data_IF_259671928134
#
_entry.id   IF_259671928134
#
_cell.length_a   1.000
_cell.length_b   1.000
_cell.length_c   1.000
_cell.angle_alpha   90.00
_cell.angle_beta   90.00
_cell.angle_gamma   90.00
#
_symmetry.space_group_name_H-M   'P 1'
#
loop_
_entity.id
_entity.type
_entity.pdbx_description
1 polymer ?
#
# COMPACT_ATOMS: atom_id res chain seq x y z
N UNK A 1 13.62 -0.20 22.11
CA UNK A 1 12.36 0.26 23.40
C UNK A 1 11.65 1.73 23.09
N UNK A 2 10.88 1.77 23.01
CA UNK A 2 10.13 3.08 22.69
C UNK A 2 10.88 4.08 24.00
N UNK A 3 11.41 4.97 23.42
CA UNK A 3 11.69 6.39 24.53
C UNK A 3 10.89 6.84 25.05
N UNK A 4 10.23 6.20 26.11
CA UNK A 4 9.62 7.12 27.57
C UNK A 4 10.18 8.28 28.17
N UNK A 5 11.65 8.86 27.40
CA UNK A 5 12.20 9.95 27.70
C UNK A 5 11.60 10.92 28.01
N UNK A 6 11.59 11.68 29.15
CA UNK A 6 11.23 13.69 29.44
C UNK A 6 11.53 14.29 28.27
N UNK A 7 10.58 14.33 27.28
CA UNK A 7 11.50 14.76 25.76
C UNK A 7 10.92 16.19 25.85
N UNK A 8 11.88 17.28 25.70
CA UNK A 8 11.92 18.87 26.14
C UNK A 8 10.40 19.15 25.82
N UNK A 9 10.15 20.17 26.16
CA UNK A 9 8.83 21.00 25.90
C UNK A 9 8.44 21.14 24.60
N UNK A 10 9.37 21.40 23.68
CA UNK A 10 9.67 21.41 22.35
C UNK A 10 9.27 20.14 21.29
N UNK A 11 9.93 19.11 21.44
CA UNK A 11 10.15 17.85 20.92
C UNK A 11 8.53 17.52 21.26
N UNK A 12 7.62 17.53 22.59
CA UNK A 12 6.45 17.11 22.52
C UNK A 12 5.36 17.60 21.95
N UNK A 13 5.79 19.03 21.80
CA UNK A 13 4.65 20.19 20.63
C UNK A 13 5.23 20.24 19.31
N UNK A 14 6.43 19.51 18.93
CA UNK A 14 6.30 19.30 17.48
C UNK A 14 5.93 17.42 16.88
N UNK A 15 5.75 16.79 18.07
CA UNK A 15 5.24 15.09 17.80
C UNK A 15 3.91 15.38 18.30
N UNK A 16 3.25 16.30 18.91
CA UNK A 16 1.57 16.68 18.69
C UNK A 16 1.44 16.57 17.42
N UNK A 17 1.69 17.80 17.02
CA UNK A 17 1.32 18.36 15.25
C UNK A 17 2.15 17.10 14.64
N UNK A 18 2.28 16.23 14.23
CA UNK A 18 2.89 14.96 13.70
C UNK A 18 1.72 14.12 13.73
N UNK A 19 1.38 14.30 15.41
CA UNK A 19 0.50 13.11 15.32
C UNK A 19 -0.75 13.57 14.42
N UNK A 20 -1.07 14.80 14.89
CA UNK A 20 -2.46 15.85 14.04
C UNK A 20 -2.07 15.66 12.69
N UNK A 21 -1.48 15.82 12.01
CA UNK A 21 -0.96 16.03 10.70
C UNK A 21 -1.28 14.54 9.81
N UNK A 22 -0.85 13.50 10.73
CA UNK A 22 -1.25 12.07 10.86
C UNK A 22 -2.44 11.81 10.39
N UNK A 23 -3.13 11.79 11.59
CA UNK A 23 -4.47 11.79 12.07
C UNK A 23 -5.33 12.68 11.13
N UNK A 24 -5.07 13.54 10.42
CA UNK A 24 -6.25 14.11 9.69
C UNK A 24 -5.59 14.15 8.05
N UNK A 25 -4.74 13.24 7.93
CA UNK A 25 -4.43 12.61 6.37
C UNK A 25 -3.59 13.93 6.07
N UNK A 26 -3.12 14.62 6.82
CA UNK A 26 -2.04 16.17 5.70
C UNK A 26 -0.90 16.11 5.71
N UNK A 27 -0.66 15.66 3.97
CA UNK A 27 0.91 15.51 4.15
C UNK A 27 1.58 16.74 4.01
N UNK A 28 1.43 17.75 3.41
CA UNK A 28 2.10 18.75 3.54
C UNK A 28 2.38 19.57 4.53
N UNK A 29 1.48 19.38 5.23
CA UNK A 29 1.56 20.37 6.86
C UNK A 29 2.63 19.41 7.54
N UNK A 30 2.37 17.76 7.64
CA UNK A 30 3.03 17.28 8.29
C UNK A 30 5.16 16.57 8.00
N UNK A 31 4.90 16.97 6.57
CA UNK A 31 6.65 17.37 6.19
C UNK A 31 6.85 18.56 6.76
N UNK A 32 6.07 19.83 6.93
CA UNK A 32 6.50 21.40 7.31
C UNK A 32 6.92 21.14 8.44
N UNK A 33 6.33 19.83 9.16
CA UNK A 33 6.65 19.80 10.74
C UNK A 33 6.62 18.37 11.21
N UNK A 34 7.77 18.51 10.12
CA UNK A 34 8.51 17.15 10.70
C UNK A 34 9.74 17.42 11.75
N UNK A 35 9.81 16.69 12.53
CA UNK A 35 11.22 16.36 13.55
C UNK A 35 11.39 15.59 13.87
N UNK A 36 12.48 15.45 13.13
CA UNK A 36 13.43 14.21 13.13
C UNK A 36 13.90 13.64 15.00
N UNK A 37 14.41 13.95 15.80
CA UNK A 37 14.27 13.40 16.64
C UNK A 37 12.90 13.18 17.41
N UNK A 38 11.69 13.74 16.99
CA UNK A 38 10.57 12.98 17.61
C UNK A 38 9.64 11.81 16.81
N UNK A 39 10.21 11.32 15.74
CA UNK A 39 10.15 10.57 14.96
C UNK A 39 8.98 9.23 14.91
N UNK A 40 10.61 8.69 16.55
CA UNK A 40 10.17 7.08 16.85
C UNK A 40 9.24 7.53 18.57
N UNK A 41 8.86 8.79 18.75
CA UNK A 41 7.89 8.90 20.14
C UNK A 41 6.68 7.51 19.92
N UNK A 42 6.18 7.24 20.56
CA UNK A 42 4.93 6.26 21.13
C UNK A 42 4.09 7.36 21.40
N UNK A 43 2.71 7.74 21.42
CA UNK A 43 1.70 8.08 21.86
C UNK A 43 1.52 7.87 23.41
N UNK A 44 2.32 8.72 24.25
CA UNK A 44 1.92 8.56 25.55
C UNK A 44 0.21 9.33 26.11
N UNK A 45 -0.57 8.88 26.98
CA UNK A 45 -1.69 9.51 27.85
C UNK A 45 -0.75 10.65 28.74
N UNK A 46 -0.03 10.06 29.55
CA UNK A 46 0.90 11.01 29.99
C UNK A 46 1.23 12.70 29.90
N UNK A 47 2.27 12.01 28.67
CA UNK A 47 2.45 13.00 27.87
C UNK A 47 2.13 13.81 27.07
N UNK A 48 0.43 13.56 26.83
CA UNK A 48 -0.31 14.26 26.20
C UNK A 48 -0.59 15.39 27.13
N UNK A 49 -1.25 15.07 27.97
CA UNK A 49 -1.82 15.78 28.80
C UNK A 49 -1.04 16.83 29.65
N UNK A 50 0.69 16.48 30.21
CA UNK A 50 1.09 17.23 30.23
C UNK A 50 1.81 18.40 29.32
N UNK A 51 1.28 18.14 28.04
CA UNK A 51 1.97 19.02 27.29
C UNK A 51 0.42 20.33 26.91
N UNK A 52 -0.77 19.48 27.18
CA UNK A 52 -1.96 20.44 26.97
C UNK A 52 -1.78 20.98 28.74
N UNK A 53 -1.82 20.75 29.84
CA UNK A 53 -1.59 22.02 31.02
C UNK A 53 0.14 22.95 30.26
N UNK A 54 0.76 22.26 29.81
CA UNK A 54 1.86 23.87 30.04
C UNK A 54 1.23 24.71 28.38
N UNK A 55 0.11 24.21 27.61
CA UNK A 55 -0.15 25.12 26.52
C UNK A 55 -1.36 25.72 27.04
N UNK A 56 -2.36 25.45 27.58
CA UNK A 56 -3.29 25.92 28.59
C UNK A 56 -2.43 27.14 29.33
N UNK A 57 -1.22 26.95 30.21
CA UNK A 57 -0.22 28.03 31.00
C UNK A 57 0.19 29.12 30.16
N UNK A 58 0.24 28.86 28.73
CA UNK A 58 0.70 29.52 27.42
C UNK A 58 -0.14 30.54 27.57
N UNK A 59 -1.73 30.04 27.04
CA UNK A 59 -2.65 30.72 26.32
C UNK A 59 -2.91 31.57 27.44
N UNK A 60 -3.09 31.20 28.71
CA UNK A 60 -3.25 32.03 29.88
C UNK A 60 -2.55 32.99 30.44
N UNK A 61 -1.23 33.17 29.79
CA UNK A 61 -0.15 34.67 29.58
C UNK A 61 -0.71 35.31 28.68
N UNK A 62 -1.13 35.26 27.63
CA UNK A 62 -2.04 36.01 26.82
C UNK A 62 -2.55 37.15 27.37
N UNK A 63 -2.27 38.42 27.40
CA UNK A 63 -2.91 39.90 27.88
C UNK A 63 -4.15 39.75 27.16
N UNK A 64 -4.54 39.83 25.71
CA UNK A 64 -5.88 39.99 25.10
C UNK A 64 -6.76 38.95 25.23
N UNK A 65 -7.50 39.61 26.04
CA UNK A 65 -8.94 38.38 26.31
C UNK A 65 -9.40 37.61 24.96
N UNK A 66 -9.51 38.62 23.99
CA UNK A 66 -10.15 38.11 22.86
C UNK A 66 -9.34 36.97 21.75
N UNK A 67 -8.40 37.31 21.99
CA UNK A 67 -6.94 36.32 21.27
C UNK A 67 -6.93 35.07 22.47
N UNK A 68 -6.91 35.31 23.34
CA UNK A 68 -6.94 34.32 25.08
C UNK A 68 -7.98 33.22 24.43
N UNK A 69 -8.83 33.89 24.66
CA UNK A 69 -10.14 33.21 24.71
C UNK A 69 -10.42 32.21 23.33
N UNK A 70 -10.44 32.93 21.88
CA UNK A 70 -10.34 32.00 20.50
C UNK A 70 -9.06 30.92 20.46
N UNK A 71 -7.92 30.98 21.14
CA UNK A 71 -6.65 30.33 21.28
C UNK A 71 -7.69 29.21 21.93
N UNK A 72 -7.84 29.36 23.61
CA UNK A 72 -8.04 28.56 24.36
C UNK A 72 -9.83 27.60 24.02
N UNK A 73 -10.35 28.10 23.31
CA UNK A 73 -11.21 27.72 22.51
C UNK A 73 -11.21 26.42 21.66
N UNK A 74 -10.29 26.53 20.88
CA UNK A 74 -9.48 25.97 19.54
C UNK A 74 -8.58 24.85 20.53
N UNK A 75 -7.76 25.77 21.59
CA UNK A 75 -7.26 23.83 22.18
C UNK A 75 -7.80 23.35 23.00
N UNK A 76 -9.47 23.69 23.50
CA UNK A 76 -9.94 22.34 23.74
C UNK A 76 -11.24 21.75 23.05
N UNK A 77 -10.92 22.22 22.04
CA UNK A 77 -11.63 21.34 20.37
C UNK A 77 -10.71 20.73 20.52
N UNK A 78 -9.53 20.94 20.05
CA UNK A 78 -8.33 19.80 19.36
C UNK A 78 -8.33 18.69 20.48
N UNK A 79 -8.10 18.99 22.05
CA UNK A 79 -7.98 18.29 23.09
C UNK A 79 -8.84 17.03 23.25
N UNK A 80 -10.18 17.59 22.83
CA UNK A 80 -11.93 16.96 22.72
C UNK A 80 -11.56 15.82 21.66
N UNK A 81 -10.81 16.35 20.48
CA UNK A 81 -11.19 15.67 18.76
C UNK A 81 -9.69 14.43 19.85
N UNK A 82 -9.17 14.84 20.04
CA UNK A 82 -7.72 13.82 19.86
C UNK A 82 -8.50 12.71 21.77
N UNK A 83 -8.94 13.27 22.55
CA UNK A 83 -9.80 12.26 23.53
C UNK A 83 -10.75 11.51 22.86
N UNK A 84 -11.64 11.75 21.72
CA UNK A 84 -12.51 10.91 21.07
C UNK A 84 -12.11 10.10 19.81
N UNK A 85 -10.89 10.02 19.55
CA UNK A 85 -10.10 9.80 18.56
C UNK A 85 -9.90 8.50 19.45
N UNK A 86 -9.17 8.65 20.46
CA UNK A 86 -8.96 7.41 21.65
C UNK A 86 -9.76 6.24 22.04
N UNK A 87 -10.91 7.44 22.15
CA UNK A 87 -12.23 6.59 22.83
C UNK A 87 -12.92 6.03 21.59
N UNK A 88 -12.82 6.17 20.50
CA UNK A 88 -13.29 5.16 19.18
C UNK A 88 -12.42 4.50 18.81
N UNK A 89 -11.19 3.80 19.13
CA UNK A 89 -10.00 2.94 19.03
C UNK A 89 -9.35 3.76 17.54
N UNK A 90 -9.52 4.84 17.05
CA UNK A 90 -8.63 5.40 16.09
C UNK A 90 -6.93 5.71 16.13
N UNK A 91 -7.02 5.83 17.37
CA UNK A 91 -5.64 6.09 18.02
C UNK A 91 -5.50 5.22 19.45
N UNK A 92 -4.62 4.46 19.50
CA UNK A 92 -3.93 3.80 20.71
C UNK A 92 -3.23 3.81 21.70
N UNK A 93 -2.91 4.13 22.69
CA UNK A 93 -1.84 4.34 23.49
C UNK A 93 -0.53 3.76 23.21
N UNK A 94 0.55 4.17 22.95
CA UNK A 94 1.84 3.35 22.77
C UNK A 94 1.37 3.67 21.22
N UNK A 95 0.83 3.93 20.65
CA UNK A 95 0.37 4.01 18.58
C UNK A 95 2.13 4.80 18.34
N UNK A 96 2.53 4.46 17.64
CA UNK A 96 3.83 5.26 16.51
C UNK A 96 3.08 5.90 15.84
N UNK A 97 3.75 6.86 14.95
CA UNK A 97 2.95 7.81 13.88
C UNK A 97 2.17 6.92 12.70
N UNK A 98 3.15 5.64 12.45
CA UNK A 98 2.75 4.33 11.59
C UNK A 98 1.95 4.02 11.62
N UNK A 99 1.52 3.52 13.21
CA UNK A 99 0.34 2.23 13.69
C UNK A 99 -0.74 3.59 13.55
N UNK A 100 -1.03 4.63 13.10
CA UNK A 100 -1.89 5.81 13.43
C UNK A 100 -2.08 5.76 12.05
N UNK A 101 -1.10 6.16 11.06
CA UNK A 101 -1.56 6.10 9.67
C UNK A 101 -2.05 5.05 9.08
N UNK A 102 -1.52 3.30 9.71
CA UNK A 102 -1.78 2.40 8.91
C UNK A 102 -3.28 2.13 9.19
N UNK A 103 -3.81 2.30 10.36
CA UNK A 103 -4.93 1.90 10.78
C UNK A 103 -6.06 2.90 10.52
N UNK A 104 -6.01 3.88 10.39
CA UNK A 104 -6.69 5.26 9.67
C UNK A 104 -6.30 5.01 7.78
N UNK A 105 -6.01 3.86 7.57
CA UNK A 105 -5.47 3.78 5.93
C UNK A 105 -4.90 4.96 5.19
N UNK A 106 -4.38 5.70 5.67
CA UNK A 106 -3.23 6.99 5.08
C UNK A 106 -2.38 6.86 3.78
N UNK A 107 -2.57 6.21 3.07
CA UNK A 107 -1.18 5.22 2.27
C UNK A 107 -0.42 6.26 2.42
N UNK A 108 -0.83 7.76 1.66
CA UNK A 108 0.45 8.69 1.45
C UNK A 108 1.54 8.34 2.31
N UNK A 109 0.94 8.97 3.85
CA UNK A 109 1.52 9.17 5.45
C UNK A 109 2.34 7.58 5.30
N UNK A 110 1.81 6.31 4.98
CA UNK A 110 2.42 5.65 5.50
C UNK A 110 3.99 5.55 4.71
N UNK A 111 4.02 5.86 3.45
CA UNK A 111 4.95 5.97 2.38
C UNK A 111 5.56 6.86 3.04
N UNK A 112 5.15 7.99 3.94
CA UNK A 112 6.00 9.29 4.20
C UNK A 112 7.27 8.56 5.20
N UNK A 113 6.20 7.86 5.97
CA UNK A 113 7.02 7.16 7.20
C UNK A 113 8.51 6.34 7.28
N UNK A 114 8.09 5.64 6.35
CA UNK A 114 8.48 4.87 6.03
C UNK A 114 9.83 5.15 5.25
N UNK A 115 9.87 6.32 4.40
CA UNK A 115 10.80 6.75 3.78
C UNK A 115 11.80 7.70 4.77
N UNK A 116 11.19 8.30 5.62
CA UNK A 116 11.47 8.37 7.15
C UNK A 116 12.41 7.19 7.67
N UNK A 117 12.39 6.08 7.42
CA UNK A 117 12.87 5.28 7.92
C UNK A 117 12.13 4.55 9.68
N UNK A 118 10.91 5.15 9.39
CA UNK A 118 9.87 4.83 10.85
C UNK A 118 10.01 3.11 10.46
N UNK A 119 10.09 1.95 11.53
CA UNK A 119 10.31 0.77 11.80
C UNK A 119 8.81 0.63 11.78
N UNK A 120 8.27 -0.46 11.46
CA UNK A 120 6.68 -1.31 11.68
C UNK A 120 6.75 -2.47 12.41
N UNK A 121 7.98 -3.20 13.45
CA UNK A 121 8.05 -4.06 14.18
C UNK A 121 8.43 -3.09 15.53
N UNK A 122 8.20 -1.82 15.53
CA UNK A 122 8.14 -1.22 17.18
C UNK A 122 6.44 -1.42 17.77
N UNK A 123 6.26 -2.23 18.77
CA UNK A 123 4.92 -2.57 19.47
C UNK A 123 4.20 -1.66 19.76
N UNK A 124 3.10 -0.87 19.64
CA UNK A 124 2.50 -0.22 20.91
C UNK A 124 2.44 -0.87 22.19
N UNK A 125 1.67 0.03 23.15
CA UNK A 125 1.47 -0.45 24.78
C UNK A 125 0.78 -1.82 24.43
N UNK A 126 -0.21 -2.18 23.48
CA UNK A 126 -1.18 -3.56 23.98
C UNK A 126 0.03 -4.38 23.04
N UNK A 127 1.10 -4.37 22.54
CA UNK A 127 2.10 -5.31 21.84
C UNK A 127 1.76 -5.49 20.58
N UNK A 128 0.62 -4.47 20.24
CA UNK A 128 0.90 -4.52 18.18
C UNK A 128 1.92 -3.83 17.81
N UNK A 129 1.90 -4.80 16.31
CA UNK A 129 2.79 -3.88 15.58
C UNK A 129 1.70 -3.33 14.35
N UNK A 130 2.56 -2.13 13.73
CA UNK A 130 1.92 -1.40 12.79
C UNK A 130 1.33 -2.18 11.29
N UNK A 131 1.63 -3.71 11.05
CA UNK A 131 1.15 -4.18 10.33
C UNK A 131 -0.31 -5.14 10.88
N UNK A 132 -0.56 -5.33 12.15
CA UNK A 132 -1.35 -5.66 12.93
C UNK A 132 -3.05 -5.06 12.59
N UNK A 133 -2.46 -3.57 12.51
CA UNK A 133 -3.63 -2.63 13.00
C UNK A 133 -4.31 -2.52 11.80
N UNK A 134 -3.98 -3.08 10.87
CA UNK A 134 -4.45 -2.94 9.55
C UNK A 134 -6.51 -2.74 9.69
N UNK A 135 -7.05 -1.98 9.01
CA UNK A 135 -8.62 -2.64 8.40
C UNK A 135 -8.80 -2.65 7.43
N UNK A 136 -7.60 -2.18 6.54
CA UNK A 136 -8.62 -2.73 5.00
C UNK A 136 -7.63 -3.34 4.48
N UNK A 137 -8.12 -4.49 3.36
CA UNK A 137 -7.32 -5.19 2.88
C UNK A 137 -5.88 -4.94 2.10
N UNK A 138 -6.18 -3.93 1.50
CA UNK A 138 -5.53 -3.17 0.74
C UNK A 138 -3.96 -2.40 1.10
N UNK A 139 -4.32 -2.06 2.78
CA UNK A 139 -3.37 -1.66 3.49
C UNK A 139 -2.48 -2.86 4.17
N UNK A 140 -3.56 -3.73 4.50
CA UNK A 140 -3.10 -5.21 4.90
C UNK A 140 -1.69 -5.70 4.08
N UNK A 141 -1.81 -5.60 1.86
CA UNK A 141 -1.44 -5.94 1.48
C UNK A 141 -0.09 -4.98 1.32
N UNK A 142 -0.51 -3.85 1.66
CA UNK A 142 0.74 -2.58 1.37
C UNK A 142 1.71 -2.70 2.71
N UNK A 143 1.37 -3.43 3.84
CA UNK A 143 2.69 -3.90 5.15
C UNK A 143 2.61 -5.01 5.01
N UNK A 144 2.13 -5.89 4.47
CA UNK A 144 3.09 -7.44 4.18
C UNK A 144 4.17 -6.77 3.15
N UNK A 145 4.35 -5.71 2.30
CA UNK A 145 5.66 -5.76 1.16
C UNK A 145 6.30 -4.88 2.22
N UNK A 146 6.18 -4.31 3.03
CA UNK A 146 6.83 -3.41 4.16
C UNK A 146 7.69 -5.06 5.16
N UNK A 147 6.99 -6.02 5.46
CA UNK A 147 6.95 -6.93 6.31
C UNK A 147 8.28 -7.59 5.65
N UNK A 148 8.05 -8.00 4.77
CA UNK A 148 8.62 -8.79 3.40
C UNK A 148 9.76 -8.45 3.34
N UNK A 149 10.39 -6.95 3.02
CA UNK A 149 11.57 -6.10 3.52
C UNK A 149 12.04 -6.42 4.48
N UNK A 150 11.77 -7.10 5.48
CA UNK A 150 12.26 -6.97 6.77
C UNK A 150 12.99 -8.52 7.11
N UNK A 151 12.07 -9.72 6.74
CA UNK A 151 12.42 -10.75 6.48
C UNK A 151 13.18 -11.30 5.35
N UNK A 152 13.58 -10.43 4.37
CA UNK A 152 14.82 -11.01 3.56
C UNK A 152 15.83 -10.28 3.86
N UNK A 153 15.76 -8.77 4.32
CA UNK A 153 17.29 -7.95 4.97
C UNK A 153 17.31 -7.95 6.02
N UNK A 154 16.79 -8.10 6.94
CA UNK A 154 16.33 -7.67 8.58
C UNK A 154 16.18 -6.66 8.84
N UNK A 155 16.14 -6.04 9.87
CA UNK A 155 15.74 -4.58 10.50
C UNK A 155 17.33 -3.27 10.86
N UNK A 156 18.12 -3.74 10.75
CA UNK A 156 19.43 -3.30 10.69
C UNK A 156 20.30 -2.85 9.75
N UNK A 157 19.28 -2.82 8.55
CA UNK A 157 19.72 -2.60 6.98
C UNK A 157 19.96 -1.41 6.67
N UNK A 158 21.04 -0.50 6.58
CA UNK A 158 21.53 0.50 6.77
C UNK A 158 20.75 1.60 5.29
N UNK A 159 20.24 0.50 3.91
CA UNK A 159 19.62 1.24 3.38
C UNK A 159 18.28 0.93 3.13
N UNK A 160 17.61 0.33 4.19
CA UNK A 160 16.37 -0.14 4.27
C UNK A 160 15.65 1.35 3.48
N UNK A 161 15.43 2.61 3.50
CA UNK A 161 14.94 3.29 3.59
C UNK A 161 15.09 3.15 1.64
N UNK A 162 16.07 3.09 1.16
CA UNK A 162 16.22 2.78 -0.44
C UNK A 162 15.31 1.81 -0.79
N UNK A 163 15.20 0.93 -0.09
CA UNK A 163 14.19 -0.52 0.25
C UNK A 163 13.05 -0.36 -0.63
N UNK A 164 12.40 0.74 0.34
CA UNK A 164 11.08 0.81 0.71
C UNK A 164 10.86 1.49 -0.43
N UNK A 165 11.51 2.89 -0.63
CA UNK A 165 11.36 3.32 -2.19
C UNK A 165 11.08 2.46 -3.53
N UNK A 166 12.40 1.12 -3.61
CA UNK A 166 12.11 0.62 -4.33
C UNK A 166 10.76 -0.18 -4.38
N UNK A 167 10.40 -0.59 -3.31
CA UNK A 167 9.14 -1.22 -2.85
C UNK A 167 7.94 -0.70 -3.38
N UNK A 168 7.99 0.57 -3.08
CA UNK A 168 6.80 1.73 -3.59
C UNK A 168 6.77 2.21 -4.61
N UNK A 169 8.04 1.93 -6.06
CA UNK A 169 7.86 2.53 -7.18
C UNK A 169 7.93 1.01 -7.88
N UNK A 170 8.03 -0.31 -7.31
CA UNK A 170 7.39 -1.45 -7.62
C UNK A 170 5.92 -1.62 -7.94
N UNK A 171 5.12 -0.93 -6.64
CA UNK A 171 3.83 -1.25 -6.36
C UNK A 171 3.15 -0.42 -7.21
N UNK A 172 3.86 1.01 -7.57
CA UNK A 172 2.96 1.75 -8.13
C UNK A 172 3.01 1.62 -10.03
N UNK A 173 4.27 0.81 -10.59
CA UNK A 173 4.53 0.40 -11.21
C UNK A 173 3.13 -1.30 -12.23
N UNK A 174 3.40 -1.66 -10.96
CA UNK A 174 3.02 -3.35 -11.10
C UNK A 174 1.22 -3.16 -11.98
N UNK A 175 0.48 -2.46 -11.39
CA UNK A 175 -0.97 -2.07 -12.24
C UNK A 175 -0.88 -1.96 -13.41
N UNK A 176 0.48 -0.95 -13.80
CA UNK A 176 0.37 -0.86 -15.09
C UNK A 176 1.69 -1.72 -16.36
N UNK A 177 2.65 -2.41 -15.81
CA UNK A 177 2.99 -3.35 -16.43
C UNK A 177 2.58 -4.75 -16.04
N UNK A 178 2.02 -4.96 -14.90
CA UNK A 178 1.82 -6.08 -14.60
C UNK A 178 3.33 -7.34 -14.61
N UNK A 179 4.32 -6.41 -14.55
CA UNK A 179 5.84 -7.00 -14.66
C UNK A 179 5.48 -8.02 -14.13
N UNK A 180 6.26 -9.69 -14.40
CA UNK A 180 6.81 -10.78 -13.77
C UNK A 180 7.94 -11.19 -13.13
N UNK A 181 8.94 -12.05 -13.12
CA UNK A 181 10.03 -12.54 -13.06
C UNK A 181 10.92 -12.66 -13.66
N UNK A 182 10.87 -12.19 -15.07
CA UNK A 182 11.31 -11.70 -16.09
C UNK A 182 12.17 -10.73 -16.19
N UNK A 183 11.58 -9.55 -16.16
CA UNK A 183 11.34 -8.30 -16.10
C UNK A 183 12.40 -7.66 -14.69
N UNK A 184 11.93 -8.56 -13.25
CA UNK A 184 12.02 -8.36 -12.44
C UNK A 184 13.76 -7.95 -12.62
N UNK A 185 14.65 -8.46 -12.51
CA UNK A 185 16.06 -7.95 -12.58
C UNK A 185 16.33 -6.76 -13.30
N UNK A 186 15.63 -6.31 -14.21
CA UNK A 186 15.89 -5.13 -15.44
C UNK A 186 15.47 -3.79 -14.02
N UNK A 187 14.25 -4.07 -14.22
CA UNK A 187 13.29 -3.02 -12.75
C UNK A 187 14.19 -3.04 -12.14
N UNK A 188 14.36 -4.23 -11.07
CA UNK A 188 15.48 -3.55 -9.75
C UNK A 188 16.63 -3.07 -10.34
N UNK A 189 17.05 -3.50 -10.97
CA UNK A 189 18.21 -2.06 -11.38
C UNK A 189 18.34 -1.05 -11.57
N UNK A 190 17.32 -0.46 -12.43
CA UNK A 190 16.62 0.77 -12.78
C UNK A 190 16.34 1.03 -11.51
N UNK A 191 15.17 0.76 -10.80
CA UNK A 191 14.38 1.83 -9.82
C UNK A 191 15.05 1.81 -8.45
N UNK A 192 16.09 0.83 -8.47
CA UNK A 192 17.23 0.37 -7.14
C UNK A 192 17.80 1.61 -7.64
N UNK A 193 18.80 1.94 -8.36
CA UNK A 193 19.83 2.41 -9.05
C UNK A 193 21.45 1.64 -8.38
N UNK A 194 20.73 -0.33 -8.49
CA UNK A 194 21.95 -0.72 -8.12
C UNK A 194 22.18 -1.67 -9.19
N UNK A 195 23.65 -1.89 -9.21
CA UNK A 195 24.47 -2.46 -10.23
C UNK A 195 24.59 -3.58 -10.28
N UNK A 196 24.64 -4.94 -11.13
CA UNK A 196 24.84 -6.39 -11.36
C UNK A 196 25.54 -7.18 -10.03
N UNK A 197 26.67 -6.40 -9.71
CA UNK A 197 27.67 -6.72 -8.61
C UNK A 197 27.25 -5.75 -7.17
N UNK A 198 26.07 -5.42 -6.74
CA UNK A 198 25.11 -4.74 -5.68
C UNK A 198 25.28 -6.05 -4.86
N UNK A 199 25.91 -6.26 -3.28
CA UNK A 199 26.13 -7.32 -2.81
C UNK A 199 24.60 -7.90 -2.14
N UNK A 200 23.78 -7.43 -2.06
CA UNK A 200 21.84 -7.36 -2.31
C UNK A 200 20.97 -7.65 -3.60
N UNK A 201 21.68 -7.82 -4.56
CA UNK A 201 21.46 -7.85 -5.56
C UNK A 201 20.48 -8.96 -5.66
N UNK A 202 20.65 -10.02 -5.28
CA UNK A 202 19.48 -11.15 -5.11
C UNK A 202 18.65 -11.00 -4.32
N UNK A 203 18.50 -10.40 -2.58
CA UNK A 203 17.68 -9.84 -2.09
C UNK A 203 17.05 -9.20 -2.28
N UNK A 204 17.42 -8.27 -3.48
CA UNK A 204 16.50 -7.07 -3.57
C UNK A 204 15.25 -7.82 -4.99
N UNK A 205 15.83 -8.81 -5.83
CA UNK A 205 15.21 -9.67 -6.82
C UNK A 205 13.78 -10.53 -6.15
N UNK A 206 14.78 -10.91 -5.17
CA UNK A 206 13.67 -11.96 -3.99
C UNK A 206 12.33 -11.01 -3.53
N UNK A 207 12.36 -10.08 -3.15
CA UNK A 207 11.46 -9.06 -3.10
C UNK A 207 10.51 -8.91 -4.30
N UNK A 208 11.35 -8.02 -5.00
CA UNK A 208 10.36 -7.76 -6.25
C UNK A 208 9.56 -9.14 -6.83
N UNK A 209 10.27 -10.31 -6.76
CA UNK A 209 9.18 -11.73 -7.44
C UNK A 209 8.31 -11.93 -6.57
N UNK A 210 8.59 -11.73 -4.98
CA UNK A 210 7.61 -12.49 -4.13
C UNK A 210 6.32 -11.07 -4.35
N UNK A 211 6.69 -9.94 -4.16
CA UNK A 211 5.79 -8.77 -4.39
C UNK A 211 5.24 -8.82 -5.64
N UNK A 212 5.49 -9.59 -6.99
CA UNK A 212 4.85 -9.67 -8.46
C UNK A 212 4.17 -10.78 -8.28
N UNK A 213 4.68 -12.22 -7.65
CA UNK A 213 3.50 -13.03 -7.17
C UNK A 213 2.57 -12.82 -6.40
N UNK A 214 2.80 -12.10 -4.91
CA UNK A 214 1.56 -11.51 -4.30
C UNK A 214 0.41 -10.81 -5.04
N UNK A 215 0.51 -9.97 -5.74
CA UNK A 215 -0.16 -9.04 -6.42
C UNK A 215 -1.24 -10.01 -7.54
N UNK A 216 -0.25 -10.71 -7.98
CA UNK A 216 -0.78 -11.77 -9.06
C UNK A 216 -2.08 -13.22 -8.29
N UNK A 217 -1.39 -13.52 -7.12
CA UNK A 217 -2.43 -14.19 -6.58
C UNK A 217 -3.43 -13.15 -6.53
N UNK A 218 -3.25 -12.07 -5.71
CA UNK A 218 -4.16 -11.03 -5.33
C UNK A 218 -5.57 -11.33 -6.38
N UNK A 219 -4.87 -10.59 -7.68
CA UNK A 219 -5.45 -10.21 -8.90
C UNK A 219 -6.51 -11.34 -9.09
N UNK A 220 -6.07 -12.25 -9.08
CA UNK A 220 -6.43 -14.32 -9.33
C UNK A 220 -7.30 -14.24 -8.47
N UNK A 221 -7.79 -14.16 -6.57
CA UNK A 221 -8.74 -14.36 -6.04
C UNK A 221 -9.70 -13.35 -6.11
N UNK A 222 -9.46 -12.32 -6.55
CA UNK A 222 -10.95 -10.95 -6.62
C UNK A 222 -11.55 -11.50 -8.18
N UNK A 223 -10.40 -11.87 -9.36
CA UNK A 223 -11.96 -12.50 -10.05
C UNK A 223 -12.02 -13.47 -10.41
N UNK A 224 -11.45 -14.88 -9.53
CA UNK A 224 -11.96 -15.95 -9.02
C UNK A 224 -13.65 -16.02 -8.82
N UNK A 225 -14.41 -15.32 -8.09
CA UNK A 225 -15.31 -15.28 -7.67
C UNK A 225 -16.36 -15.63 -8.87
N UNK A 226 -15.91 -14.17 -9.81
CA UNK A 226 -16.60 -13.64 -11.07
C UNK A 226 -16.52 -14.96 -12.02
N UNK A 227 -15.49 -15.83 -11.97
CA UNK A 227 -15.41 -17.00 -13.43
C UNK A 227 -16.26 -17.70 -12.46
N UNK A 228 -16.29 -18.55 -11.39
CA UNK A 228 -17.28 -19.41 -10.48
C UNK A 228 -19.10 -19.10 -10.84
N UNK A 229 -19.18 -17.86 -10.83
CA UNK A 229 -20.78 -17.39 -10.98
C UNK A 229 -20.69 -17.35 -12.39
N UNK A 230 -19.95 -16.89 -13.30
CA UNK A 230 -20.19 -17.05 -14.60
C UNK A 230 -20.32 -19.14 -14.97
N UNK A 231 -19.53 -19.59 -14.54
CA UNK A 231 -19.78 -21.03 -14.94
C UNK A 231 -20.96 -21.78 -14.71
N UNK A 232 -21.21 -20.79 -13.43
CA UNK A 232 -22.95 -21.49 -12.86
C UNK A 232 -23.84 -21.10 -12.71
N UNK A 233 -24.10 -19.93 -13.90
CA UNK A 233 -25.22 -19.49 -14.74
C UNK A 233 -25.29 -19.98 -16.10
N UNK A 234 -24.02 -20.99 -15.95
CA UNK A 234 -23.85 -21.21 -17.56
C UNK A 234 -24.03 -23.00 -17.26
N UNK A 235 -24.66 -23.46 -16.38
CA UNK A 235 -24.63 -24.76 -15.94
C UNK A 235 -23.68 -25.60 -16.08
N UNK A 236 -22.86 -25.15 -15.44
CA UNK A 236 -21.46 -25.22 -14.91
C UNK A 236 -20.90 -25.59 -16.33
N UNK A 237 -21.08 -25.24 -17.88
CA UNK A 237 -20.15 -25.62 -18.93
C UNK A 237 -19.62 -24.35 -19.42
N UNK A 238 -18.22 -24.75 -18.91
CA UNK A 238 -16.97 -23.93 -19.33
C UNK A 238 -16.92 -22.86 -20.77
N UNK A 239 -17.13 -23.65 -21.73
CA UNK A 239 -17.57 -23.35 -23.24
C UNK A 239 -18.41 -21.93 -23.26
N UNK A 240 -19.85 -22.34 -22.50
CA UNK A 240 -20.75 -21.31 -22.51
C UNK A 240 -21.05 -20.34 -21.87
N UNK A 241 -19.98 -20.40 -20.57
CA UNK A 241 -19.73 -19.60 -19.59
C UNK A 241 -18.35 -18.09 -19.95
N UNK A 242 -17.17 -18.85 -21.02
CA UNK A 242 -16.37 -18.11 -21.90
C UNK A 242 -17.49 -17.57 -22.76
N UNK A 243 -18.04 -17.80 -23.80
CA UNK A 243 -18.99 -16.62 -24.51
C UNK A 243 -19.85 -15.98 -23.66
N UNK A 244 -20.57 -16.26 -22.61
CA UNK A 244 -21.33 -15.12 -22.16
C UNK A 244 -20.05 -14.44 -21.34
N UNK A 245 -19.04 -14.52 -21.01
CA UNK A 245 -18.22 -13.51 -20.83
C UNK A 245 -17.60 -12.75 -21.85
N UNK A 246 -17.12 -13.14 -22.92
CA UNK A 246 -17.21 -13.03 -24.44
C UNK A 246 -18.19 -11.60 -24.96
N UNK A 247 -19.73 -11.93 -24.31
CA UNK A 247 -20.81 -11.46 -24.81
C UNK A 247 -21.06 -9.66 -23.81
N UNK A 248 -20.00 -9.84 -22.43
CA UNK A 248 -20.19 -9.16 -21.70
C UNK A 248 -20.11 -7.29 -22.69
N UNK A 249 -20.55 -6.44 -22.05
CA UNK A 249 -20.10 -4.77 -22.35
C UNK A 249 -19.08 -4.77 -22.30
N UNK A 250 -18.47 -4.39 -23.32
CA UNK A 250 -16.35 -3.69 -22.77
C UNK A 250 -16.46 -2.75 -21.73
N UNK A 251 -17.63 -2.00 -21.33
CA UNK A 251 -17.54 -1.18 -19.80
C UNK A 251 -17.67 -1.85 -18.48
N UNK A 252 -18.29 -3.18 -18.76
CA UNK A 252 -18.75 -3.95 -17.66
C UNK A 252 -16.95 -4.73 -17.54
N UNK A 253 -16.57 -5.39 -18.37
CA UNK A 253 -15.37 -6.57 -18.28
C UNK A 253 -14.90 -4.87 -18.12
N UNK A 254 -14.31 -3.79 -18.51
CA UNK A 254 -13.31 -2.97 -17.76
C UNK A 254 -13.15 -2.83 -16.64
N UNK A 255 -14.68 -1.89 -16.24
CA UNK A 255 -15.02 -2.18 -14.77
C UNK A 255 -14.44 -3.42 -13.34
N UNK A 256 -14.60 -4.51 -13.87
CA UNK A 256 -14.28 -5.49 -13.57
C UNK A 256 -13.04 -5.54 -13.24
N UNK A 257 -12.16 -5.12 -14.40
CA UNK A 257 -10.34 -4.91 -13.71
C UNK A 257 -10.48 -3.53 -13.10
N UNK A 258 -10.84 -2.22 -12.82
CA UNK A 258 -10.55 -0.80 -12.42
C UNK A 258 -11.17 -1.39 -10.52
N UNK A 259 -12.18 -1.93 -10.89
CA UNK A 259 -12.34 -3.01 -8.65
C UNK A 259 -11.17 -3.45 -8.15
N UNK A 260 -11.07 -4.53 -8.97
CA UNK A 260 -10.09 -5.31 -8.70
C UNK A 260 -8.90 -4.29 -8.56
N UNK A 261 -8.46 -3.67 -9.70
CA UNK A 261 -7.14 -2.53 -9.38
C UNK A 261 -7.38 -1.79 -7.91
N UNK A 262 -8.36 -1.04 -7.60
CA UNK A 262 -8.51 0.32 -6.93
C UNK A 262 -8.49 -1.25 -5.59
N UNK A 263 -9.30 -2.52 -5.28
CA UNK A 263 -9.36 -3.24 -3.72
C UNK A 263 -7.35 -3.96 -3.81
N UNK A 264 -7.08 -3.90 -4.95
CA UNK A 264 -5.63 -3.97 -4.62
C UNK A 264 -4.85 -3.05 -4.76
N UNK A 265 -4.76 -1.73 -4.94
CA UNK A 265 -3.64 -0.72 -5.20
C UNK A 265 -4.65 0.61 -4.36
N UNK A 266 -4.45 0.76 -3.18
CA UNK A 266 -4.99 1.92 -2.83
C UNK A 266 -5.53 3.30 -3.62
N UNK A 267 -4.20 3.29 -4.17
CA UNK A 267 -3.74 5.03 -4.70
C UNK A 267 -4.05 4.64 -6.17
N UNK A 268 -4.39 3.52 -6.86
CA UNK A 268 -4.68 3.47 -8.01
C UNK A 268 -5.89 4.20 -8.37
N UNK A 269 -6.19 5.04 -9.44
CA UNK A 269 -6.62 5.39 -9.88
C UNK A 269 -6.67 5.76 -11.95
N UNK A 270 -8.06 5.28 -12.27
CA UNK A 270 -7.97 5.13 -13.61
C UNK A 270 -7.59 6.54 -14.42
N UNK A 271 -6.82 6.38 -15.49
CA UNK A 271 -6.28 7.43 -16.43
C UNK A 271 -7.08 7.15 -17.64
N UNK A 272 -7.73 8.05 -18.41
CA UNK A 272 -8.34 7.63 -19.62
C UNK A 272 -7.06 7.61 -20.57
N UNK A 273 -7.37 6.68 -21.28
CA UNK A 273 -5.84 6.00 -22.08
C UNK A 273 -6.43 4.96 -23.37
N UNK A 274 -6.78 5.13 -24.03
CA UNK A 274 -7.80 4.10 -25.29
C UNK A 274 -6.65 3.19 -25.36
N UNK A 275 -5.41 3.20 -25.21
CA UNK A 275 -4.65 2.30 -25.74
C UNK A 275 -4.43 1.18 -24.41
N UNK A 276 -4.11 1.83 -23.36
CA UNK A 276 -3.99 0.98 -22.06
C UNK A 276 -5.85 0.69 -21.70
N UNK A 277 -6.89 1.01 -22.05
CA UNK A 277 -7.94 0.49 -21.94
C UNK A 277 -8.37 -0.81 -22.78
N UNK A 278 -7.96 -0.60 -24.35
CA UNK A 278 -7.33 -1.95 -25.01
C UNK A 278 -6.62 -2.95 -24.61
N UNK A 279 -5.46 -2.65 -23.88
CA UNK A 279 -4.72 -3.80 -23.36
C UNK A 279 -5.27 -4.62 -22.10
N UNK A 280 -6.00 -3.53 -20.94
CA UNK A 280 -6.76 -3.93 -19.71
C UNK A 280 -8.03 -5.25 -20.44
N UNK A 281 -9.11 -4.73 -21.47
CA UNK A 281 -9.78 -5.54 -22.36
C UNK A 281 -9.48 -7.08 -22.79
N UNK A 282 -8.30 -7.12 -23.39
CA UNK A 282 -7.73 -8.46 -23.73
C UNK A 282 -7.12 -8.71 -22.74
N UNK A 283 -6.51 -8.28 -21.65
CA UNK A 283 -6.43 -8.94 -20.72
C UNK A 283 -7.33 -9.26 -19.57
N UNK A 284 -8.28 -8.81 -19.47
CA UNK A 284 -9.45 -9.51 -18.64
C UNK A 284 -10.26 -10.84 -19.82
N UNK A 285 -10.26 -10.14 -21.23
CA UNK A 285 -10.77 -11.47 -21.84
C UNK A 285 -10.27 -12.95 -21.51
N UNK A 286 -8.81 -13.05 -21.82
CA UNK A 286 -7.43 -13.74 -21.59
C UNK A 286 -7.61 -14.20 -20.66
N UNK A 287 -7.20 -14.05 -19.49
CA UNK A 287 -7.15 -13.85 -18.11
C UNK A 287 -8.16 -15.03 -17.78
N UNK A 288 -9.82 -14.21 -17.86
CA UNK A 288 -11.09 -14.55 -17.63
C UNK A 288 -11.32 -15.84 -17.90
N UNK A 289 -11.27 -16.32 -19.09
CA UNK A 289 -11.46 -17.61 -20.31
C UNK A 289 -10.48 -18.52 -19.34
N UNK A 290 -9.10 -18.71 -19.14
CA UNK A 290 -8.58 -18.99 -17.77
C UNK A 290 -8.85 -19.42 -16.63
N UNK A 291 -9.39 -18.38 -16.06
CA UNK A 291 -9.94 -18.33 -14.55
C UNK A 291 -11.18 -19.87 -14.62
N UNK A 292 -11.83 -19.41 -15.61
CA UNK A 292 -12.99 -20.27 -15.96
C UNK A 292 -12.57 -21.61 -16.43
N UNK A 293 -11.55 -21.77 -16.89
CA UNK A 293 -10.99 -23.14 -17.19
C UNK A 293 -10.55 -24.01 -16.24
N UNK A 294 -9.99 -22.64 -15.15
CA UNK A 294 -8.86 -23.29 -14.01
C UNK A 294 -10.43 -24.01 -12.58
N UNK A 295 -11.36 -23.29 -12.75
CA UNK A 295 -12.35 -23.49 -12.06
C UNK A 295 -13.22 -24.57 -12.39
N UNK A 296 -13.23 -24.79 -13.16
CA UNK A 296 -14.22 -25.77 -13.80
C UNK A 296 -13.47 -27.27 -14.05
N UNK A 297 -11.81 -27.32 -14.25
CA UNK A 297 -10.80 -28.69 -13.99
C UNK A 297 -10.96 -28.78 -12.28
N UNK A 298 -10.80 -27.35 -11.76
CA UNK A 298 -10.75 -28.05 -10.40
C UNK A 298 -12.22 -28.22 -9.87
N UNK A 299 -13.17 -27.81 -10.59
CA UNK A 299 -14.63 -28.28 -9.77
C UNK A 299 -14.89 -27.24 -8.58
N UNK A 300 -14.49 -25.74 -8.68
CA UNK A 300 -14.58 -24.85 -7.95
C UNK A 300 -15.82 -24.57 -7.54
N UNK A 301 -16.77 -24.82 -8.05
CA UNK A 301 -18.27 -24.39 -7.68
C UNK A 301 -19.21 -25.36 -6.45
N UNK A 302 -18.51 -26.26 -6.57
CA UNK A 302 -18.84 -27.17 -5.71
C UNK A 302 -18.52 -26.56 -3.81
N UNK A 303 -19.63 -26.55 -3.24
CA UNK A 303 -19.63 -26.52 -2.17
C UNK A 303 -18.59 -27.29 -1.01
N UNK A 304 -17.81 -27.74 -1.60
CA UNK A 304 -17.13 -28.68 -0.71
C UNK A 304 -15.78 -28.78 -1.15
N UNK A 305 -15.26 -27.38 -2.50
CA UNK A 305 -14.02 -27.35 -2.93
C UNK A 305 -12.99 -26.91 -2.04
N UNK A 306 -11.76 -27.41 -1.87
CA UNK A 306 -10.83 -26.86 -1.13
C UNK A 306 -10.28 -25.37 -1.45
N UNK A 307 -10.16 -24.71 -0.51
CA UNK A 307 -9.52 -23.09 -0.74
C UNK A 307 -8.65 -23.29 -1.65
N UNK A 308 -8.54 -22.67 -2.40
CA UNK A 308 -7.27 -22.23 -3.47
C UNK A 308 -6.59 -21.39 -2.43
N UNK A 309 -5.14 -22.41 -2.93
CA UNK A 309 -3.92 -22.14 -2.33
C UNK A 309 -2.66 -21.34 -3.27
N UNK A 310 -1.80 -20.42 -3.00
CA UNK A 310 -0.83 -19.86 -3.79
C UNK A 310 -0.22 -21.28 -5.12
N UNK A 311 0.01 -21.93 -4.60
CA UNK A 311 0.88 -23.00 -5.41
C UNK A 311 -0.28 -24.11 -6.55
N UNK A 312 -1.58 -23.65 -6.31
CA UNK A 312 -2.42 -23.70 -7.33
C UNK A 312 -2.67 -23.35 -7.78
N UNK A 313 -2.37 -21.96 -7.70
CA UNK A 313 -2.53 -20.41 -8.57
C UNK A 313 -1.42 -20.79 -9.53
N UNK A 314 -0.20 -20.98 -9.02
CA UNK A 314 1.10 -20.86 -9.76
C UNK A 314 1.28 -22.09 -10.71
N UNK A 315 0.19 -23.32 -10.80
CA UNK A 315 0.18 -24.15 -12.30
C UNK A 315 -0.93 -23.49 -13.30
N UNK A 316 -1.63 -22.42 -12.58
CA UNK A 316 -2.24 -22.13 -14.10
C UNK A 316 -1.86 -20.23 -14.66
N UNK A 317 -0.81 -20.03 -13.72
CA UNK A 317 -0.29 -18.62 -13.72
C UNK A 317 0.54 -18.16 -15.34
N UNK A 318 0.42 -19.06 -16.05
CA UNK A 318 1.37 -18.78 -17.64
C UNK A 318 0.00 -18.97 -18.73
N UNK A 319 -0.95 -19.59 -18.36
CA UNK A 319 -2.07 -19.17 -18.92
C UNK A 319 -2.99 -18.24 -18.52
N UNK A 320 -3.00 -17.70 -17.38
CA UNK A 320 -3.36 -16.22 -17.19
C UNK A 320 -3.00 -14.77 -17.28
N UNK A 321 -1.49 -15.18 -17.28
CA UNK A 321 -0.79 -14.00 -17.48
C UNK A 321 -0.41 -13.82 -18.72
N UNK A 322 -0.72 -14.41 -19.78
CA UNK A 322 -0.94 -14.81 -20.94
C UNK A 322 -0.36 -12.84 -21.87
N UNK A 323 -1.69 -12.65 -21.48
CA UNK A 323 -1.64 -11.47 -22.20
C UNK A 323 -1.86 -10.02 -21.17
N UNK A 324 -0.41 -10.03 -20.26
CA UNK A 324 -0.43 -9.24 -19.38
C UNK A 324 -0.29 -7.63 -20.12
N UNK A 325 -0.23 -6.54 -19.42
CA UNK A 325 0.44 -5.47 -19.92
C UNK A 325 1.52 -4.99 -20.40
N UNK A 326 2.44 -5.77 -20.18
CA UNK A 326 4.19 -5.59 -20.18
C UNK A 326 4.39 -5.32 -21.81
N UNK A 327 5.36 -4.15 -21.95
CA UNK A 327 6.04 -4.78 -23.12
C UNK A 327 7.02 -6.41 -23.15
N UNK A 328 7.47 -6.32 -24.93
CA UNK A 328 7.19 -7.64 -25.22
C UNK A 328 8.47 -7.72 -24.34
N UNK A 329 8.97 -9.05 -23.82
CA UNK A 329 10.54 -9.34 -22.87
C UNK A 329 11.57 -9.22 -23.97
N UNK A 330 11.66 -9.11 -25.17
CA UNK A 330 12.57 -8.83 -25.93
C UNK A 330 13.35 -7.26 -26.38
N UNK A 331 12.08 -6.51 -25.84
CA UNK A 331 12.19 -4.93 -25.65
C UNK A 331 12.27 -4.37 -24.55
N UNK A 332 12.20 -5.00 -23.25
CA UNK A 332 12.54 -4.91 -22.05
C UNK A 332 13.74 -4.08 -21.47
N UNK A 333 14.68 -4.76 -21.97
CA UNK A 333 15.99 -4.06 -22.16
C UNK A 333 16.20 -2.67 -22.46
N UNK A 334 15.77 -2.90 -23.33
CA UNK A 334 15.56 -1.22 -24.59
C UNK A 334 15.02 -0.32 -23.40
N UNK A 335 13.88 -0.30 -22.77
CA UNK A 335 12.90 0.02 -22.13
C UNK A 335 13.52 0.44 -20.86
N UNK A 336 13.84 -0.50 -19.97
CA UNK A 336 14.66 -0.26 -19.20
C UNK A 336 15.94 0.40 -18.70
N UNK A 337 16.80 0.28 -20.07
CA UNK A 337 18.17 1.01 -19.98
C UNK A 337 18.13 2.31 -19.98
N UNK A 338 17.36 3.09 -19.61
CA UNK A 338 17.13 4.70 -19.64
C UNK A 338 16.17 5.01 -18.71
N UNK A 339 16.38 5.14 -17.43
CA UNK A 339 15.54 5.64 -16.38
C UNK A 339 14.63 6.59 -17.03
N UNK A 340 14.29 7.39 -17.94
CA UNK A 340 13.64 8.20 -18.85
C UNK A 340 12.74 7.53 -19.65
N UNK A 341 12.76 5.83 -19.59
CA UNK A 341 12.24 5.25 -20.54
C UNK A 341 10.89 4.37 -19.56
N UNK A 342 11.71 4.11 -18.18
CA UNK A 342 11.17 3.70 -16.73
C UNK A 342 10.48 5.12 -16.80
N UNK A 343 10.43 5.89 -16.76
CA UNK A 343 9.98 7.16 -16.36
C UNK A 343 8.82 7.69 -17.30
N UNK A 344 8.85 7.30 -18.80
CA UNK A 344 8.05 7.91 -19.80
C UNK A 344 6.95 6.69 -19.48
N UNK A 345 7.05 5.37 -19.40
CA UNK A 345 5.52 4.40 -18.86
C UNK A 345 5.18 4.77 -17.65
N UNK A 346 5.69 5.17 -16.75
CA UNK A 346 5.30 5.35 -15.68
C UNK A 346 4.65 7.47 -15.34
N UNK A 347 5.14 8.41 -16.38
CA UNK A 347 4.95 9.43 -16.61
C UNK A 347 3.74 9.96 -17.70
N UNK A 348 3.30 8.92 -17.75
CA UNK A 348 2.00 8.73 -18.75
C UNK A 348 0.73 9.08 -18.28
N UNK A 349 0.96 9.82 -16.77
CA UNK A 349 0.30 10.77 -16.40
C UNK A 349 0.59 10.65 -14.49
N UNK A 350 0.88 12.15 -14.38
CA UNK A 350 0.99 12.91 -13.23
C UNK A 350 1.69 12.09 -11.84
N UNK A 351 2.93 12.46 -11.81
CA UNK A 351 3.82 12.11 -11.07
C UNK A 351 3.53 13.48 -9.66
N UNK A 352 2.61 14.20 -9.81
CA UNK A 352 2.44 15.16 -8.61
C UNK A 352 0.34 15.24 -8.34
N UNK A 353 0.14 14.39 -6.82
CA UNK A 353 -0.73 14.23 -6.26
C UNK A 353 -0.30 13.47 -5.03
#
# INVERSE_FOLDING_TARGET
MGQNVSADATEVVQFRKMVKYTYYNNLDKLDKATFDPAVGFQISRASYLELCSRIEGRIDRIPDSRVKAAKLDKHVNEKMDFFAAVEQGKVVLGDTLLHVAVRLGHVEIIGYWLDKGLKENVPNFRGEFAHQVCTHPSIQLLMDDVVLVHDVLGYDYDDEAKVHRLVRSLRRMWPLWMFDATETALLVKVLGDVRSSHPFLNKYLKIANTLAARYRNRVSHLCLPVAIDLLRENDHKAYDAKGAMLAWPTDEKLQLMWDVLRATFPQWKRQKDVEKDVAYLHFVEDAMAAWIAMADDLRLYHDDAPPITADVLQNFDRQIWKSRLGPDPDDVDNLCAHIDGVQQFVRAKDFHA
#
